data_IF_394088437470
#
_entry.id   IF_394088437470
#
_cell.length_a   1.000
_cell.length_b   1.000
_cell.length_c   1.000
_cell.angle_alpha   90.00
_cell.angle_beta   90.00
_cell.angle_gamma   90.00
#
_symmetry.space_group_name_H-M   'P 1'
#
loop_
_entity.id
_entity.type
_entity.pdbx_description
1 polymer ?
#
# COMPACT_ATOMS: atom_id res chain seq x y z
N UNK A 1 13.72 -20.85 13.51
CA UNK A 1 13.54 -20.03 13.11
C UNK A 1 12.95 -19.20 13.11
N UNK A 2 12.84 -19.13 12.47
CA UNK A 2 12.23 -18.49 12.54
C UNK A 2 11.77 -18.00 12.10
N UNK A 3 11.84 -17.39 12.17
CA UNK A 3 11.50 -16.44 11.18
C UNK A 3 11.18 -15.85 11.06
N UNK A 4 11.60 -15.72 10.77
CA UNK A 4 11.25 -14.99 9.93
C UNK A 4 10.35 -14.48 9.81
N UNK A 5 10.46 -13.90 9.83
CA UNK A 5 9.74 -13.08 9.64
C UNK A 5 9.55 -12.30 8.66
N UNK A 6 9.23 -12.67 7.54
CA UNK A 6 8.98 -11.78 6.37
C UNK A 6 7.29 -11.40 6.62
N UNK A 7 7.40 -10.20 6.91
CA UNK A 7 6.08 -9.61 7.53
C UNK A 7 5.52 -9.41 6.39
N UNK A 8 4.44 -10.22 5.91
CA UNK A 8 3.62 -9.81 4.33
C UNK A 8 3.10 -8.61 4.25
N UNK A 9 3.13 -8.09 4.91
CA UNK A 9 2.40 -6.37 4.60
C UNK A 9 4.02 -5.32 4.11
N UNK A 10 5.14 -6.28 4.51
CA UNK A 10 5.99 -5.34 4.10
C UNK A 10 6.02 -5.35 2.53
N UNK A 11 6.01 -6.61 2.30
CA UNK A 11 5.89 -6.92 0.78
C UNK A 11 4.91 -6.63 -0.17
N UNK A 12 3.60 -6.41 0.60
CA UNK A 12 3.01 -5.72 0.11
C UNK A 12 2.61 -4.43 -0.11
N UNK A 13 3.37 -3.58 0.41
CA UNK A 13 4.00 -2.10 0.53
C UNK A 13 4.96 -2.28 -0.62
N UNK A 14 5.55 -2.99 -0.67
CA UNK A 14 6.47 -2.46 -1.94
C UNK A 14 5.77 -3.04 -3.12
N UNK A 15 5.42 -3.83 -3.32
CA UNK A 15 4.42 -3.66 -4.47
C UNK A 15 3.40 -3.05 -4.42
N UNK A 16 2.56 -2.06 -3.74
CA UNK A 16 2.07 -0.96 -3.58
C UNK A 16 2.89 0.13 -4.37
N UNK A 17 3.66 0.26 -3.57
CA UNK A 17 4.74 1.41 -4.47
C UNK A 17 5.05 1.22 -5.64
N UNK A 18 5.65 -0.03 -6.28
CA UNK A 18 5.56 -0.63 -7.39
C UNK A 18 4.52 -0.61 -8.28
N UNK A 19 3.12 -0.37 -8.16
CA UNK A 19 1.75 -0.49 -8.70
C UNK A 19 1.66 1.12 -8.99
N UNK A 20 1.87 1.49 -7.95
CA UNK A 20 1.68 3.36 -7.92
C UNK A 20 2.80 3.91 -8.94
N UNK A 21 3.88 3.73 -9.24
CA UNK A 21 4.74 3.89 -9.57
C UNK A 21 4.42 4.01 -11.26
N UNK A 22 3.80 3.00 -11.67
CA UNK A 22 3.61 2.57 -12.54
C UNK A 22 2.62 2.98 -13.63
N UNK A 23 1.33 3.44 -12.51
CA UNK A 23 0.50 4.81 -12.59
C UNK A 23 1.15 6.24 -12.74
N UNK A 24 2.35 6.22 -12.52
CA UNK A 24 2.83 7.70 -12.72
C UNK A 24 3.11 8.43 -11.06
N UNK A 25 2.69 7.49 -10.38
CA UNK A 25 2.67 8.31 -8.82
C UNK A 25 3.89 7.19 -8.12
N UNK A 26 4.43 8.72 -6.99
CA UNK A 26 5.20 8.12 -6.06
C UNK A 26 4.69 8.16 -4.85
N UNK A 27 5.02 6.76 -4.35
CA UNK A 27 4.64 7.12 -2.67
C UNK A 27 5.87 6.50 -1.80
N UNK A 28 5.52 7.34 -1.13
CA UNK A 28 6.84 7.46 0.33
C UNK A 28 6.27 6.55 1.43
N UNK A 29 6.97 4.92 1.17
CA UNK A 29 6.19 3.91 2.01
C UNK A 29 6.49 4.20 3.80
N UNK A 30 7.53 4.97 3.98
CA UNK A 30 7.54 5.24 5.40
C UNK A 30 6.76 6.37 5.79
N UNK A 31 5.76 7.06 5.29
CA UNK A 31 4.89 8.00 5.10
C UNK A 31 3.93 7.50 5.71
N UNK A 32 3.79 6.34 4.49
CA UNK A 32 2.57 6.00 4.57
C UNK A 32 2.34 4.80 5.68
N UNK A 33 3.25 4.79 6.39
CA UNK A 33 2.61 3.63 7.38
C UNK A 33 2.55 4.66 8.95
N UNK A 34 2.95 6.04 8.63
CA UNK A 34 2.65 6.57 10.15
C UNK A 34 1.78 7.92 10.10
N UNK A 35 1.37 8.27 8.70
CA UNK A 35 0.46 9.37 8.73
C UNK A 35 -0.65 8.97 7.64
N UNK A 36 -1.52 8.56 8.54
CA UNK A 36 -3.00 8.57 8.19
C UNK A 36 -3.75 8.95 6.98
N UNK A 37 -3.73 10.44 6.98
CA UNK A 37 -4.27 10.98 6.02
C UNK A 37 -3.52 11.22 4.89
N UNK A 38 -2.23 10.64 4.52
CA UNK A 38 -1.42 10.77 3.52
C UNK A 38 -1.74 9.12 2.95
N UNK A 39 -1.55 8.05 4.11
CA UNK A 39 -2.42 6.54 3.45
C UNK A 39 -4.03 6.76 3.03
N UNK A 40 -4.43 7.30 3.44
CA UNK A 40 -5.88 7.78 2.75
C UNK A 40 -6.07 7.92 1.51
N UNK A 41 -4.78 9.10 1.23
CA UNK A 41 -5.07 9.76 0.27
C UNK A 41 -4.63 8.64 -1.00
N UNK A 42 -3.43 8.14 -0.59
CA UNK A 42 -3.34 7.15 -1.61
C UNK A 42 -3.99 6.30 -2.05
N UNK A 43 -3.81 5.48 -0.79
CA UNK A 43 -5.70 4.49 -0.81
C UNK A 43 -6.68 4.58 -2.16
N UNK A 44 -7.19 6.03 -2.15
CA UNK A 44 -8.01 6.44 -1.92
C UNK A 44 -7.95 6.74 -3.92
N UNK A 45 -6.78 6.70 -4.20
CA UNK A 45 -6.17 7.29 -5.55
C UNK A 45 -6.06 5.64 -6.02
N UNK A 46 -5.88 4.94 -5.24
CA UNK A 46 -5.13 3.16 -6.14
C UNK A 46 -7.01 2.76 -6.36
N UNK A 47 -7.46 2.86 -5.43
CA UNK A 47 -8.95 2.24 -5.24
C UNK A 47 -9.65 2.23 -6.44
N UNK A 48 -9.37 3.90 -7.15
CA UNK A 48 -9.93 4.79 -8.37
C UNK A 48 -9.27 4.11 -9.40
N UNK A 49 -8.41 3.22 -9.55
CA UNK A 49 -7.65 3.29 -10.49
C UNK A 49 -8.36 1.93 -11.90
N UNK A 50 -7.84 2.32 -12.73
CA UNK A 50 -8.42 0.96 -13.70
C UNK A 50 -7.31 -0.19 -13.28
N UNK A 51 -6.54 -0.05 -12.92
CA UNK A 51 -5.54 -1.24 -12.38
C UNK A 51 -6.04 -2.08 -11.85
N UNK A 52 -6.55 -3.41 -11.85
CA UNK A 52 -7.09 -4.36 -10.88
C UNK A 52 -6.07 -4.84 -9.83
N UNK A 53 -5.20 -4.76 -10.25
CA UNK A 53 -3.55 -5.55 -9.12
C UNK A 53 -3.71 -4.54 -8.38
N UNK A 54 -3.81 -3.25 -8.89
CA UNK A 54 -3.51 -2.10 -7.80
C UNK A 54 -4.31 -2.27 -7.00
N UNK A 55 -6.10 -1.68 -7.54
CA UNK A 55 -6.90 -1.76 -6.44
C UNK A 55 -6.71 -3.51 -5.54
N UNK A 56 -6.93 -4.28 -5.78
CA UNK A 56 -7.07 -5.71 -4.85
C UNK A 56 -5.61 -5.07 -3.59
N UNK A 57 -4.08 -4.45 -4.60
CA UNK A 57 -3.50 -4.44 -3.22
C UNK A 57 -3.63 -3.29 -2.35
N UNK A 58 -4.24 -2.51 -2.67
CA UNK A 58 -4.60 -0.94 -1.83
C UNK A 58 -5.90 -1.28 -1.25
N UNK A 59 -6.57 -2.38 -1.26
CA UNK A 59 -7.76 -2.51 -0.75
C UNK A 59 -7.22 -3.75 0.84
N UNK A 60 -6.20 -4.49 0.07
CA UNK A 60 -5.47 -5.46 1.04
C UNK A 60 -4.71 -4.69 2.35
N UNK A 61 -4.17 -3.93 2.05
CA UNK A 61 -3.14 -2.86 2.41
C UNK A 61 -3.74 -1.57 3.51
N UNK A 62 -5.16 -1.09 3.02
CA UNK A 62 -5.68 -0.82 4.04
C UNK A 62 -6.99 -1.28 4.91
N UNK A 63 -7.02 -2.85 4.70
CA UNK A 63 -7.32 -3.52 6.05
C UNK A 63 -6.60 -3.59 6.96
N UNK A 64 -5.40 -4.18 6.53
CA UNK A 64 -4.27 -4.01 7.26
C UNK A 64 -3.44 -3.19 7.95
N UNK A 65 -3.74 -2.38 7.74
CA UNK A 65 -3.33 -1.00 7.88
C UNK A 65 -4.06 0.16 8.43
N UNK A 66 -5.87 -1.02 9.27
CA UNK A 66 -6.56 -0.20 9.73
C UNK A 66 -6.29 0.87 10.80
N UNK A 67 -6.22 2.70 10.53
CA UNK A 67 -5.70 3.17 11.67
C UNK A 67 -7.17 3.62 12.31
N UNK A 68 -7.17 3.30 13.18
CA UNK A 68 -7.93 3.06 14.40
C UNK A 68 -8.56 5.07 14.69
#
# INVERSE_FOLDING_TARGET
MDHITTQPELLELVDFKWLMAAEGRHVDLARLQRDAQYADDCFGCALRSPCEPLRRCAQHLHDQLAFA
#
